data_IF_368152468182
#
_entry.id   IF_368152468182
#
_cell.length_a   1.000
_cell.length_b   1.000
_cell.length_c   1.000
_cell.angle_alpha   90.00
_cell.angle_beta   90.00
_cell.angle_gamma   90.00
#
_symmetry.space_group_name_H-M   'P 1'
#
loop_
_entity.id
_entity.type
_entity.pdbx_description
1 polymer ?
#
# COMPACT_ATOMS: atom_id res chain seq x y z
N UNK A 1 -20.98 22.84 -36.80
CA UNK A 1 -20.47 21.03 -36.69
C UNK A 1 -20.39 21.23 -35.03
N UNK A 2 -21.15 19.96 -34.05
CA UNK A 2 -20.83 20.08 -32.54
C UNK A 2 -19.85 19.28 -32.90
N UNK A 3 -18.77 19.47 -31.62
CA UNK A 3 -17.61 18.90 -31.27
C UNK A 3 -18.71 17.71 -30.23
N UNK A 4 -18.77 16.67 -30.54
CA UNK A 4 -18.92 15.75 -29.45
C UNK A 4 -18.13 15.31 -28.82
N UNK A 5 -18.31 15.72 -27.70
CA UNK A 5 -17.61 15.35 -26.06
C UNK A 5 -17.46 14.15 -26.07
N UNK A 6 -16.84 13.32 -26.22
CA UNK A 6 -16.64 11.61 -26.25
C UNK A 6 -15.92 12.03 -24.67
N UNK A 7 -17.10 11.38 -23.30
CA UNK A 7 -16.30 10.84 -22.39
C UNK A 7 -15.19 9.60 -22.49
N UNK A 8 -14.19 10.32 -22.09
CA UNK A 8 -12.80 9.53 -22.95
C UNK A 8 -12.76 8.57 -21.36
N UNK A 9 -13.32 7.21 -21.55
CA UNK A 9 -13.07 6.05 -20.93
C UNK A 9 -11.66 5.99 -19.69
N UNK A 10 -11.89 6.35 -18.55
CA UNK A 10 -10.23 6.34 -17.75
C UNK A 10 -9.98 4.45 -17.69
N UNK A 11 -9.08 4.67 -18.54
CA UNK A 11 -8.37 3.01 -18.54
C UNK A 11 -7.23 3.50 -17.20
N UNK A 12 -7.20 2.22 -16.43
CA UNK A 12 -5.84 2.64 -14.92
C UNK A 12 -5.03 2.58 -15.90
N UNK A 13 -3.69 3.10 -15.99
CA UNK A 13 -2.45 2.37 -16.15
C UNK A 13 -2.18 2.08 -15.46
N UNK A 14 -1.67 0.68 -15.50
CA UNK A 14 -0.72 -0.31 -14.93
C UNK A 14 0.62 0.62 -14.11
N UNK A 15 0.98 -0.20 -12.74
CA UNK A 15 2.40 0.12 -12.50
C UNK A 15 3.42 -0.65 -13.19
N UNK A 16 2.90 -1.29 -13.75
CA UNK A 16 4.40 -1.89 -14.55
C UNK A 16 4.60 -0.78 -15.99
N UNK A 17 3.50 -0.22 -16.29
CA UNK A 17 3.83 0.98 -17.66
C UNK A 17 4.65 1.97 -16.64
N UNK A 18 4.05 2.42 -15.65
CA UNK A 18 4.62 3.66 -15.14
C UNK A 18 6.13 3.51 -14.99
N UNK A 19 6.19 2.53 -14.33
CA UNK A 19 7.61 1.97 -14.18
C UNK A 19 8.57 1.85 -15.60
N UNK A 20 7.82 1.71 -16.76
CA UNK A 20 8.76 1.63 -18.12
C UNK A 20 9.05 2.60 -17.90
N UNK A 21 7.52 3.70 -18.41
CA UNK A 21 8.40 5.14 -18.43
C UNK A 21 9.09 5.73 -18.18
N UNK A 22 9.10 5.28 -16.55
CA UNK A 22 10.10 6.11 -15.26
C UNK A 22 11.88 6.03 -16.38
N UNK A 23 11.89 4.10 -16.35
CA UNK A 23 13.28 3.80 -16.61
C UNK A 23 13.50 4.57 -18.43
N UNK A 24 12.60 4.59 -19.14
CA UNK A 24 12.93 5.12 -20.48
C UNK A 24 13.07 6.05 -20.13
N UNK A 25 12.60 7.28 -19.93
CA UNK A 25 13.06 8.64 -19.53
C UNK A 25 14.94 8.61 -18.61
N UNK A 26 14.91 7.46 -17.79
CA UNK A 26 15.75 7.92 -16.82
C UNK A 26 17.30 7.67 -17.96
N UNK A 27 16.99 6.79 -19.18
CA UNK A 27 18.02 6.30 -20.44
C UNK A 27 17.52 7.64 -21.07
N UNK A 28 16.75 8.30 -21.34
CA UNK A 28 16.53 9.30 -22.12
C UNK A 28 16.05 10.41 -22.01
N UNK A 29 16.74 10.92 -21.04
CA UNK A 29 16.44 12.03 -20.21
C UNK A 29 16.30 13.65 -21.42
N UNK A 30 17.09 13.63 -22.78
CA UNK A 30 16.63 14.73 -23.32
C UNK A 30 15.62 14.56 -23.91
N UNK A 31 14.29 13.47 -23.83
CA UNK A 31 13.65 13.33 -24.41
C UNK A 31 12.18 14.44 -24.03
N UNK A 32 11.24 14.84 -25.16
CA UNK A 32 10.42 15.56 -24.86
C UNK A 32 9.29 14.92 -23.76
N UNK A 33 8.30 14.88 -22.78
CA UNK A 33 7.42 14.29 -22.68
C UNK A 33 6.11 13.94 -23.25
N UNK A 34 6.26 15.01 -24.70
CA UNK A 34 5.23 15.03 -25.62
C UNK A 34 5.73 13.21 -26.63
N UNK A 35 7.43 13.33 -26.58
CA UNK A 35 7.38 12.32 -27.48
C UNK A 35 7.47 11.29 -26.24
N UNK A 36 7.74 10.59 -25.77
CA UNK A 36 7.60 9.67 -24.36
C UNK A 36 6.17 9.17 -24.63
N UNK A 37 5.29 10.22 -24.42
CA UNK A 37 3.71 9.97 -24.21
C UNK A 37 3.61 8.79 -25.94
N UNK A 38 3.98 10.01 -27.07
CA UNK A 38 4.11 9.45 -28.65
C UNK A 38 4.31 7.45 -28.47
N UNK A 39 5.41 7.98 -28.10
CA UNK A 39 6.56 6.49 -28.25
C UNK A 39 5.13 5.78 -27.24
N UNK A 40 3.87 5.69 -26.01
CA UNK A 40 4.06 4.56 -25.25
C UNK A 40 2.71 4.66 -25.95
N UNK A 41 1.89 5.28 -26.58
CA UNK A 41 0.20 5.33 -27.62
C UNK A 41 0.91 4.72 -28.61
N UNK A 42 2.04 4.17 -29.15
CA UNK A 42 2.34 3.60 -30.60
C UNK A 42 2.09 2.29 -29.82
N UNK A 43 3.02 2.10 -28.51
CA UNK A 43 3.56 0.72 -28.38
C UNK A 43 1.82 -0.19 -27.67
N UNK A 44 1.46 0.43 -26.65
CA UNK A 44 0.35 -0.02 -25.82
C UNK A 44 -1.17 0.12 -26.51
N UNK A 45 -1.30 1.08 -27.53
CA UNK A 45 -2.38 1.31 -28.10
C UNK A 45 -3.57 2.23 -27.12
N UNK A 46 -2.36 2.95 -26.44
CA UNK A 46 -3.63 3.88 -25.39
C UNK A 46 -3.71 5.79 -25.72
N UNK A 47 -4.18 6.19 -25.03
CA UNK A 47 -4.16 7.93 -25.17
C UNK A 47 -3.58 7.98 -24.24
N UNK A 48 -2.58 8.47 -23.66
CA UNK A 48 -1.54 8.82 -22.96
C UNK A 48 -1.34 10.48 -23.05
N UNK A 49 -1.88 11.59 -22.25
CA UNK A 49 -1.40 12.32 -22.94
C UNK A 49 -0.30 13.26 -22.04
N UNK A 50 0.54 14.27 -22.73
CA UNK A 50 2.11 14.30 -21.83
C UNK A 50 1.52 15.55 -20.09
N UNK A 51 0.67 15.34 -19.60
CA UNK A 51 0.51 15.67 -18.80
C UNK A 51 0.08 14.35 -17.55
N UNK A 52 -0.11 13.84 -18.11
CA UNK A 52 0.09 12.05 -17.86
C UNK A 52 1.17 11.50 -17.00
N UNK A 53 2.23 12.13 -18.37
CA UNK A 53 3.76 11.58 -18.28
C UNK A 53 4.01 12.27 -17.03
N UNK A 54 4.29 13.88 -17.16
CA UNK A 54 4.24 14.56 -16.20
C UNK A 54 4.08 14.14 -14.91
N UNK A 55 2.98 13.59 -14.57
CA UNK A 55 2.55 13.15 -12.81
C UNK A 55 3.42 11.59 -12.61
N UNK A 56 3.43 11.27 -14.02
CA UNK A 56 4.14 9.94 -13.64
C UNK A 56 5.53 10.14 -13.29
N UNK A 57 6.16 10.98 -14.13
CA UNK A 57 7.84 11.40 -13.91
C UNK A 57 7.71 12.09 -12.45
N UNK A 58 6.63 12.98 -12.14
CA UNK A 58 6.90 13.60 -11.02
C UNK A 58 6.69 12.75 -9.72
N UNK A 59 6.17 11.25 -9.55
CA UNK A 59 6.23 10.58 -8.99
C UNK A 59 6.83 9.23 -8.98
N UNK A 60 8.77 9.40 -9.55
CA UNK A 60 9.44 8.93 -10.47
C UNK A 60 9.71 8.14 -9.41
N UNK A 61 10.75 8.40 -7.81
CA UNK A 61 10.97 7.47 -7.11
C UNK A 61 9.75 6.46 -6.82
N UNK A 62 9.15 6.44 -6.33
CA UNK A 62 7.45 5.35 -5.86
C UNK A 62 7.43 4.53 -7.36
N UNK A 63 7.51 4.94 -8.41
CA UNK A 63 7.09 3.85 -9.56
C UNK A 63 8.60 2.72 -9.49
N UNK A 64 9.72 3.39 -9.74
CA UNK A 64 10.85 2.88 -9.92
C UNK A 64 11.09 1.60 -8.48
N UNK A 65 10.47 2.29 -7.18
CA UNK A 65 10.55 0.79 -6.07
C UNK A 65 9.19 0.37 -5.99
N UNK A 66 8.31 0.69 -6.85
CA UNK A 66 7.17 -0.30 -7.19
C UNK A 66 7.19 -1.91 -7.30
N UNK A 67 8.69 -2.34 -8.16
CA UNK A 67 8.54 -3.47 -8.83
C UNK A 67 9.61 -3.94 -7.62
N UNK A 68 10.57 -3.52 -7.36
CA UNK A 68 11.39 -4.18 -5.86
C UNK A 68 11.14 -4.14 -4.54
N UNK A 69 9.97 -3.47 -4.39
CA UNK A 69 9.14 -3.59 -3.04
C UNK A 69 7.69 -3.29 -3.40
N UNK A 70 6.65 -4.48 -3.20
CA UNK A 70 5.64 -4.24 -4.01
C UNK A 70 4.78 -3.38 -2.61
N UNK A 71 4.34 -2.00 -2.34
CA UNK A 71 3.91 -1.45 -1.34
C UNK A 71 2.99 -2.66 -0.55
N UNK A 72 3.09 -2.87 0.63
CA UNK A 72 2.52 -3.33 1.39
C UNK A 72 0.73 -2.58 1.71
N UNK A 73 -0.42 -3.01 0.79
CA UNK A 73 -1.17 -2.30 0.74
C UNK A 73 -1.48 -1.41 2.63
N UNK A 74 -0.96 -0.44 2.33
CA UNK A 74 -1.69 0.59 3.62
C UNK A 74 -3.25 0.76 3.57
N UNK A 75 -4.14 0.18 3.94
CA UNK A 75 -5.35 0.28 3.78
C UNK A 75 -5.26 1.27 4.40
N UNK A 76 -5.23 2.83 3.77
CA UNK A 76 -6.11 3.76 4.76
C UNK A 76 -7.68 3.49 5.48
N UNK A 77 -7.06 3.03 6.30
CA UNK A 77 -8.84 3.09 7.29
C UNK A 77 -9.81 4.12 6.69
N UNK A 78 -10.58 3.96 6.07
CA UNK A 78 -11.38 4.37 5.11
C UNK A 78 -12.76 5.07 6.40
N UNK A 79 -12.13 5.70 7.53
CA UNK A 79 -13.12 6.14 8.53
C UNK A 79 -14.10 4.49 8.84
N UNK A 80 -13.42 3.46 8.62
CA UNK A 80 -14.58 2.42 9.39
C UNK A 80 -14.65 2.52 10.48
N UNK A 81 -16.25 2.86 10.87
CA UNK A 81 -16.61 3.26 12.28
C UNK A 81 -16.12 2.17 13.53
N UNK A 82 -15.14 1.27 13.91
CA UNK A 82 -14.43 0.61 15.18
C UNK A 82 -14.35 2.06 15.92
N UNK A 83 -15.42 1.68 17.15
CA UNK A 83 -15.40 2.72 18.49
C UNK A 83 -13.69 2.63 18.72
N UNK A 84 -12.82 3.61 19.18
CA UNK A 84 -11.48 3.03 19.80
C UNK A 84 -11.75 2.54 21.03
N UNK A 85 -13.10 2.76 21.49
CA UNK A 85 -13.04 2.48 23.05
C UNK A 85 -13.44 0.68 22.73
N UNK A 86 -14.11 -0.04 21.94
CA UNK A 86 -13.90 -1.49 21.82
C UNK A 86 -12.04 -1.85 21.93
N UNK A 87 -11.51 -1.57 21.58
CA UNK A 87 -9.84 -2.17 21.18
C UNK A 87 -9.72 -1.65 23.24
N UNK A 88 -9.94 -1.11 23.54
CA UNK A 88 -9.83 -0.75 24.96
C UNK A 88 -10.18 -1.75 25.88
N UNK A 89 -11.40 -1.84 25.78
CA UNK A 89 -11.69 -3.13 26.45
C UNK A 89 -10.59 -4.24 25.83
N UNK A 90 -10.69 -5.08 24.86
CA UNK A 90 -9.77 -6.34 24.21
C UNK A 90 -8.40 -5.86 25.02
N UNK A 91 -7.95 -4.63 25.10
CA UNK A 91 -6.40 -4.41 25.73
C UNK A 91 -6.47 -4.74 27.43
N UNK A 92 -7.75 -4.28 27.84
CA UNK A 92 -7.89 -4.55 29.39
C UNK A 92 -8.38 -6.13 29.67
N UNK A 93 -8.99 -6.63 28.85
CA UNK A 93 -8.94 -7.99 29.02
C UNK A 93 -7.68 -8.88 28.84
N UNK A 94 -7.05 -8.72 27.85
CA UNK A 94 -5.83 -9.32 27.79
C UNK A 94 -5.07 -8.93 28.67
N UNK A 95 -4.51 -8.28 29.33
CA UNK A 95 -3.92 -7.70 30.20
C UNK A 95 -4.20 -8.64 31.55
N UNK A 96 -5.52 -8.67 31.93
CA UNK A 96 -6.22 -9.30 32.82
C UNK A 96 -5.91 -11.28 33.02
N UNK A 97 -5.85 -11.60 31.73
CA UNK A 97 -5.52 -12.63 31.34
C UNK A 97 -4.24 -13.14 31.29
N UNK A 98 -3.20 -12.82 31.07
CA UNK A 98 -2.01 -12.59 31.42
C UNK A 98 -1.66 -12.71 32.79
N UNK A 99 -2.38 -11.45 33.69
CA UNK A 99 -1.98 -11.42 34.61
C UNK A 99 -2.39 -12.51 35.84
N UNK A 100 -3.70 -13.15 35.89
CA UNK A 100 -4.26 -14.23 35.89
C UNK A 100 -3.04 -15.46 35.63
N UNK A 101 -2.58 -15.77 34.38
CA UNK A 101 -1.92 -16.82 33.58
C UNK A 101 -0.43 -17.01 35.00
N UNK A 102 -0.48 -15.54 35.37
CA UNK A 102 0.94 -15.64 36.13
C UNK A 102 0.65 -15.94 37.54
N UNK A 103 -0.36 -15.79 38.22
CA UNK A 103 -0.84 -16.28 39.32
C UNK A 103 -1.17 -17.77 39.74
N UNK A 104 -1.93 -17.99 38.51
CA UNK A 104 -2.75 -19.54 38.79
C UNK A 104 -0.82 -20.09 38.52
N UNK A 105 0.15 -20.06 37.58
CA UNK A 105 1.12 -20.05 37.86
C UNK A 105 2.42 -20.46 39.01
N UNK A 106 2.52 -19.23 39.46
CA UNK A 106 2.88 -19.26 41.27
C UNK A 106 1.80 -19.82 41.81
N UNK A 107 0.70 -20.16 42.16
CA UNK A 107 0.23 -21.23 42.83
C UNK A 107 0.40 -22.05 42.96
N UNK A 108 0.49 -22.73 41.03
CA UNK A 108 0.69 -23.87 40.68
C UNK A 108 1.88 -24.60 41.64
N UNK A 109 3.43 -23.60 40.96
CA UNK A 109 4.40 -23.78 41.99
C UNK A 109 4.62 -24.24 43.15
N UNK A 110 4.01 -23.54 44.48
CA UNK A 110 3.76 -23.45 45.53
C UNK A 110 3.04 -24.54 45.69
N UNK A 111 2.36 -24.90 45.53
CA UNK A 111 1.08 -26.17 45.43
C UNK A 111 2.33 -27.72 45.31
N UNK A 112 2.98 -27.50 43.94
CA UNK A 112 3.76 -28.75 43.55
C UNK A 112 5.25 -28.81 44.95
N UNK A 113 5.58 -27.56 44.94
CA UNK A 113 6.66 -27.53 46.64
C UNK A 113 6.15 -28.61 47.73
N UNK A 114 4.73 -28.13 47.69
CA UNK A 114 4.34 -28.27 49.11
C UNK A 114 3.85 -30.40 48.94
N UNK A 115 3.19 -30.52 47.97
CA UNK A 115 2.99 -31.87 47.51
C UNK A 115 4.36 -33.13 47.50
N UNK A 116 5.62 -32.77 47.33
CA UNK A 116 6.38 -33.05 47.10
C UNK A 116 7.32 -33.47 48.69
N UNK A 117 6.94 -32.68 49.49
CA UNK A 117 7.60 -32.46 50.92
C UNK A 117 6.25 -33.64 51.57
N UNK A 118 5.60 -34.10 51.50
CA UNK A 118 4.91 -35.49 52.13
C UNK A 118 5.31 -36.42 50.96
#
# INVERSE_FOLDING_TARGET
MTSENKKQKRTAISDEIKHEICEFHTKNSHLSHIDIALHFNQLHNFDIKRTTISKILKDKGRWLSAITNPPIPTYKHHNSNYNCEDLKVFRKYLKLMNLKLIEDKKQTSINTFYSIAE
#
